data_IF_467485674118
#
_entry.id   IF_467485674118
#
_cell.length_a   1.000
_cell.length_b   1.000
_cell.length_c   1.000
_cell.angle_alpha   90.00
_cell.angle_beta   90.00
_cell.angle_gamma   90.00
#
_symmetry.space_group_name_H-M   'P 1'
#
loop_
_entity.id
_entity.type
_entity.pdbx_description
1 polymer ?
#
# COMPACT_ATOMS: atom_id res chain seq x y z
N UNK A 1 1.53 -16.02 -10.47
CA UNK A 1 0.86 -16.43 -9.30
C UNK A 1 -0.28 -15.27 -8.67
N UNK A 2 -1.17 -15.52 -7.81
CA UNK A 2 -1.71 -14.67 -7.41
C UNK A 2 -1.40 -14.16 -5.72
N UNK A 3 -1.12 -13.51 -5.54
CA UNK A 3 -1.13 -13.47 -4.11
C UNK A 3 -2.23 -12.64 -3.53
N UNK A 4 -3.00 -12.60 -2.17
CA UNK A 4 -3.89 -12.28 -1.59
C UNK A 4 -3.56 -12.40 0.00
N UNK A 5 -3.92 -11.04 0.52
CA UNK A 5 -3.85 -10.49 1.78
C UNK A 5 -5.26 -9.80 2.27
N UNK A 6 -5.36 -9.75 3.38
CA UNK A 6 -6.13 -9.35 4.14
C UNK A 6 -5.88 -8.12 4.77
N UNK A 7 -6.80 -7.03 3.79
CA UNK A 7 -6.41 -5.77 4.18
C UNK A 7 -7.09 -5.02 6.10
N UNK A 8 -7.00 -4.09 6.53
CA UNK A 8 -6.90 -3.98 7.63
C UNK A 8 -8.83 -3.66 8.36
N UNK A 9 -9.56 -3.16 7.02
CA UNK A 9 -11.22 -3.36 6.59
C UNK A 9 -11.65 -4.59 6.68
N UNK A 10 -10.41 -5.75 6.42
CA UNK A 10 -11.24 -7.50 6.83
C UNK A 10 -11.61 -7.73 5.41
N UNK A 11 -10.83 -6.68 4.02
CA UNK A 11 -10.87 -7.19 2.31
C UNK A 11 -10.51 -7.90 2.08
N UNK A 12 -10.29 -8.68 1.15
CA UNK A 12 -9.05 -9.74 0.37
C UNK A 12 -8.93 -8.86 -0.62
N UNK A 13 -7.62 -8.59 -0.71
CA UNK A 13 -6.60 -7.71 -1.65
C UNK A 13 -6.29 -8.47 -2.37
N UNK A 14 -6.21 -8.55 -3.23
CA UNK A 14 -5.32 -9.30 -4.71
C UNK A 14 -4.22 -8.54 -5.84
N UNK A 15 -3.20 -9.22 -5.56
CA UNK A 15 -2.22 -8.71 -5.91
C UNK A 15 -1.62 -9.91 -7.09
N UNK A 16 -1.69 -9.87 -8.57
CA UNK A 16 -1.28 -10.80 -9.79
C UNK A 16 -0.14 -10.34 -9.97
N UNK A 17 0.82 -11.27 -10.56
CA UNK A 17 1.87 -11.32 -10.93
C UNK A 17 2.12 -10.21 -11.57
N UNK A 18 1.36 -10.15 -13.06
CA UNK A 18 1.39 -9.17 -14.33
C UNK A 18 1.44 -7.96 -13.27
N UNK A 19 0.57 -7.14 -12.33
CA UNK A 19 0.46 -6.25 -11.75
C UNK A 19 1.73 -5.99 -11.14
N UNK A 20 2.13 -7.09 -10.22
CA UNK A 20 3.68 -6.71 -9.37
C UNK A 20 4.32 -6.23 -10.49
N UNK A 21 4.54 -7.31 -11.57
CA UNK A 21 5.68 -7.01 -12.66
C UNK A 21 5.11 -5.25 -13.04
N UNK A 22 4.15 -4.78 -13.52
CA UNK A 22 4.26 -3.44 -13.95
C UNK A 22 4.37 -2.50 -12.67
N UNK A 23 4.19 -2.77 -11.48
CA UNK A 23 4.92 -1.93 -10.20
C UNK A 23 6.50 -1.98 -9.97
N UNK A 24 6.95 -2.90 -10.30
CA UNK A 24 8.77 -3.18 -10.34
C UNK A 24 9.46 -2.69 -11.21
N UNK A 25 8.67 -2.75 -12.48
CA UNK A 25 9.03 -1.73 -13.79
C UNK A 25 9.35 -0.38 -13.53
N UNK A 26 8.12 -0.11 -12.21
CA UNK A 26 7.53 1.61 -12.14
C UNK A 26 9.25 1.89 -10.96
N UNK A 27 8.87 0.96 -10.51
CA UNK A 27 9.82 1.27 -8.96
C UNK A 27 10.28 -0.29 -8.88
N UNK A 28 11.32 0.00 -9.43
CA UNK A 28 12.54 -1.34 -9.03
C UNK A 28 13.06 -1.28 -7.62
N UNK A 29 13.08 -0.55 -6.91
CA UNK A 29 13.25 -0.58 -5.40
C UNK A 29 12.45 -1.04 -4.47
N UNK A 30 11.06 -1.77 -5.01
CA UNK A 30 10.23 -2.64 -4.55
C UNK A 30 10.37 -4.03 -5.02
N UNK A 31 11.40 -4.38 -6.03
CA UNK A 31 11.05 -5.86 -6.27
C UNK A 31 11.78 -6.51 -5.04
N UNK A 32 12.29 -6.82 -3.90
CA UNK A 32 12.83 -7.07 -2.90
C UNK A 32 11.52 -6.97 -2.09
N UNK A 33 10.73 -6.01 -2.15
CA UNK A 33 9.93 -5.58 -1.26
C UNK A 33 8.42 -6.07 -1.03
N UNK A 34 7.76 -7.21 -1.86
CA UNK A 34 6.80 -7.71 -1.90
C UNK A 34 6.24 -8.21 -1.05
N UNK A 35 6.95 -8.51 0.18
CA UNK A 35 6.28 -8.70 1.25
C UNK A 35 5.51 -7.91 2.43
N UNK A 36 7.10 -6.91 2.16
CA UNK A 36 6.68 -5.52 3.27
C UNK A 36 5.05 -4.59 2.17
N UNK A 37 4.98 -4.73 1.15
CA UNK A 37 4.03 -4.19 0.23
C UNK A 37 2.71 -4.78 0.72
N UNK A 38 2.66 -5.85 0.91
CA UNK A 38 1.41 -7.19 1.40
C UNK A 38 1.42 -6.77 3.03
N UNK A 39 2.26 -6.60 3.97
CA UNK A 39 2.09 -6.42 5.44
C UNK A 39 1.64 -5.18 5.64
N UNK A 40 2.02 -4.09 4.53
CA UNK A 40 1.48 -2.85 4.59
C UNK A 40 0.25 -2.84 4.29
N UNK A 41 -0.27 -3.29 3.45
CA UNK A 41 -2.23 -3.79 3.67
C UNK A 41 -2.52 -4.27 4.56
N UNK A 42 -1.97 -5.42 5.14
CA UNK A 42 -2.24 -6.00 6.40
C UNK A 42 -2.48 -4.93 7.64
N UNK A 43 -1.23 -4.51 7.62
CA UNK A 43 -1.16 -3.76 8.81
C UNK A 43 0.36 -2.41 8.45
N UNK A 44 -1.18 -1.27 8.20
CA UNK A 44 -0.67 -0.04 7.73
C UNK A 44 -0.57 0.79 9.37
N UNK A 45 0.54 1.50 9.28
CA UNK A 45 0.71 2.45 9.89
C UNK A 45 -0.43 3.26 9.94
N UNK A 46 -0.65 4.05 8.81
CA UNK A 46 -1.44 5.23 8.45
C UNK A 46 -2.46 4.64 7.19
N UNK A 47 -3.68 5.59 6.84
CA UNK A 47 -4.37 5.02 5.94
C UNK A 47 -4.93 6.58 5.22
N UNK A 48 -4.64 6.58 4.05
CA UNK A 48 -4.77 7.93 3.72
C UNK A 48 -6.13 7.94 2.34
N UNK A 49 -6.50 8.59 1.74
CA UNK A 49 -8.15 8.71 1.09
C UNK A 49 -7.17 9.20 0.16
N UNK A 50 -7.30 8.52 -1.30
CA UNK A 50 -6.94 8.73 -2.61
C UNK A 50 -8.17 9.67 -3.35
N UNK A 51 -7.60 9.72 -4.34
CA UNK A 51 -8.44 11.13 -5.44
C UNK A 51 -9.60 10.26 -5.65
N UNK A 52 -10.12 9.07 -5.89
CA UNK A 52 -10.73 8.10 -6.71
C UNK A 52 -11.41 6.91 -6.07
N UNK A 53 -12.04 7.04 -4.21
CA UNK A 53 -11.72 5.96 -3.57
C UNK A 53 -10.70 5.10 -3.61
N UNK A 54 -9.42 5.30 -3.93
CA UNK A 54 -8.20 4.35 -3.91
C UNK A 54 -8.07 4.77 -2.46
N UNK A 55 -7.34 3.69 -1.82
CA UNK A 55 -6.66 3.77 -0.02
C UNK A 55 -5.41 3.69 -0.41
N UNK A 56 -4.83 4.45 0.38
CA UNK A 56 -2.75 4.73 0.65
C UNK A 56 -2.82 4.27 1.82
N UNK A 57 -2.46 2.82 2.03
CA UNK A 57 -1.62 2.11 2.90
C UNK A 57 -0.21 2.98 3.01
N UNK A 58 -0.04 3.13 4.16
CA UNK A 58 0.94 4.06 4.63
C UNK A 58 1.99 3.26 5.19
N UNK A 59 3.14 2.85 5.80
CA UNK A 59 3.85 2.00 6.40
C UNK A 59 5.50 2.63 6.58
N UNK A 60 5.58 2.94 7.77
CA UNK A 60 7.42 3.48 8.15
C UNK A 60 8.34 1.98 7.89
N UNK A 61 9.01 2.32 7.39
CA UNK A 61 10.31 0.93 7.12
C UNK A 61 11.00 1.38 7.88
N UNK A 62 11.34 0.71 8.93
CA UNK A 62 12.62 1.66 9.92
C UNK A 62 14.01 1.29 10.33
N UNK A 63 13.78 0.16 9.07
CA UNK A 63 15.29 -0.22 8.63
C UNK A 63 15.78 0.67 7.53
N UNK A 64 15.14 1.65 7.14
CA UNK A 64 15.73 2.62 5.94
C UNK A 64 14.96 4.00 6.13
N UNK A 65 14.38 4.72 7.27
CA UNK A 65 13.62 5.61 7.19
C UNK A 65 12.96 6.25 5.84
N UNK A 66 12.46 5.11 5.51
CA UNK A 66 11.06 5.22 4.04
C UNK A 66 9.83 5.36 4.70
N UNK A 67 9.02 6.00 3.81
CA UNK A 67 7.58 5.33 3.64
C UNK A 67 7.16 4.78 2.76
N UNK A 68 6.92 3.21 2.94
CA UNK A 68 6.18 2.49 1.70
C UNK A 68 4.59 3.03 2.06
N UNK A 69 4.07 3.55 1.00
CA UNK A 69 2.90 3.40 0.24
C UNK A 69 2.28 2.32 -0.55
N UNK A 70 1.29 2.02 -0.32
CA UNK A 70 0.95 1.00 -0.83
C UNK A 70 -0.54 1.50 -1.31
N UNK A 71 -0.36 1.91 -2.85
CA UNK A 71 -1.86 2.56 -3.04
C UNK A 71 -3.17 0.78 -3.48
N UNK A 72 -4.36 0.59 -2.85
CA UNK A 72 -4.78 -0.47 -3.48
C UNK A 72 -6.56 0.17 -3.25
N UNK A 73 -7.40 -0.65 -3.79
CA UNK A 73 -8.38 -0.54 -4.13
C UNK A 73 -10.04 -1.24 -3.50
N UNK A 74 -10.63 -1.33 -2.84
CA UNK A 74 -11.24 -1.91 -1.95
C UNK A 74 -12.89 -1.79 -2.92
N UNK A 75 -13.26 -2.62 -3.00
CA UNK A 75 -14.73 -2.98 -3.82
C UNK A 75 -15.40 -4.26 -2.83
N UNK A 76 -16.74 -4.25 -2.81
CA UNK A 76 -17.81 -4.64 -2.11
C UNK A 76 -17.50 -6.21 -1.53
N UNK A 77 -16.49 -6.79 -1.90
CA UNK A 77 -15.94 -8.24 -1.51
C UNK A 77 -14.74 -8.69 -1.59
N UNK A 78 -14.16 -7.80 -2.52
CA UNK A 78 -12.60 -7.68 -3.23
C UNK A 78 -12.01 -6.74 -3.50
N UNK A 79 -10.56 -6.76 -2.95
CA UNK A 79 -9.85 -5.51 -3.70
C UNK A 79 -8.30 -5.78 -4.51
N UNK A 80 -7.96 -5.12 -5.13
CA UNK A 80 -7.14 -4.89 -6.02
C UNK A 80 -5.54 -3.87 -5.80
N UNK A 81 -4.43 -4.27 -5.47
CA UNK A 81 -3.62 -3.45 -5.73
C UNK A 81 -3.41 -2.38 -6.87
N UNK A 82 -3.37 -1.24 -7.16
CA UNK A 82 -3.03 -0.48 -7.95
C UNK A 82 -1.61 -0.06 -8.43
N UNK A 83 -0.95 0.09 -7.42
CA UNK A 83 1.00 0.25 -7.19
C UNK A 83 1.21 0.33 -5.90
N UNK A 84 2.40 0.57 -5.88
CA UNK A 84 2.70 0.65 -4.68
C UNK A 84 4.44 1.74 -4.74
N UNK A 85 4.69 2.65 -3.71
CA UNK A 85 5.95 3.35 -3.97
C UNK A 85 6.37 3.47 -2.58
N UNK A 86 7.98 3.96 -2.82
CA UNK A 86 8.75 4.14 -1.63
C UNK A 86 9.29 5.71 -1.40
N UNK A 87 8.58 6.65 -0.61
CA UNK A 87 9.18 7.96 -0.71
C UNK A 87 9.42 8.35 1.31
N UNK A 88 10.47 9.04 0.85
CA UNK A 88 11.02 10.27 1.71
C UNK A 88 10.12 10.93 2.67
N UNK A 89 9.23 11.79 1.75
CA UNK A 89 8.48 12.59 1.83
C UNK A 89 7.18 12.63 2.42
N UNK A 90 6.99 12.88 3.57
CA UNK A 90 5.93 12.52 4.54
C UNK A 90 4.94 14.02 4.36
N UNK A 91 5.39 15.14 3.59
CA UNK A 91 4.91 16.51 3.75
C UNK A 91 3.57 15.52 2.44
N UNK A 92 3.90 15.44 1.77
CA UNK A 92 3.32 14.82 0.52
C UNK A 92 1.72 14.38 1.18
N UNK A 93 2.17 13.54 2.04
CA UNK A 93 1.04 12.71 2.76
C UNK A 93 0.52 13.13 3.54
N UNK A 94 1.11 13.75 3.89
CA UNK A 94 0.34 15.05 5.38
C UNK A 94 -0.53 15.95 4.26
N UNK A 95 -0.88 16.40 2.97
CA UNK A 95 -1.50 16.61 2.28
C UNK A 95 -2.67 16.11 1.80
N UNK A 96 -2.49 15.00 2.08
CA UNK A 96 -3.54 13.90 1.91
C UNK A 96 -4.80 14.30 3.21
N UNK A 97 -5.98 13.51 2.73
CA UNK A 97 -7.13 13.00 3.98
C UNK A 97 -6.55 12.08 4.51
N UNK A 98 -6.00 11.91 6.06
CA UNK A 98 -6.26 10.83 6.80
C UNK A 98 -7.45 10.11 7.02
N UNK A 99 -7.79 8.57 6.48
CA UNK A 99 -8.69 8.26 7.15
C UNK A 99 -8.71 7.18 8.44
N UNK A 100 -7.44 7.12 8.07
CA UNK A 100 -7.38 6.00 9.65
C UNK A 100 -5.48 6.34 10.12
N UNK A 101 -5.18 6.40 10.91
CA UNK A 101 -4.08 6.32 11.69
C UNK A 101 -3.94 5.40 12.46
N UNK A 102 -2.88 4.32 13.01
CA UNK A 102 -2.68 3.53 13.68
C UNK A 102 -2.17 4.58 15.16
N UNK A 103 -3.40 4.32 16.10
CA UNK A 103 -3.00 5.38 17.14
C UNK A 103 -2.19 4.75 18.45
N UNK A 104 -0.92 5.05 18.45
CA UNK A 104 -0.27 4.27 19.30
C UNK A 104 -0.35 4.33 21.08
#
# INVERSE_FOLDING_TARGET
MTLIVTAKSGLSIRLTEERWQHIKEGHPELAELQSEVLKTIEDPDRILAGNQNELLAVKLLKTSNKYLVAIYKELDNDGFIITAYLTRRINSLNKMEILWSKQR
#
